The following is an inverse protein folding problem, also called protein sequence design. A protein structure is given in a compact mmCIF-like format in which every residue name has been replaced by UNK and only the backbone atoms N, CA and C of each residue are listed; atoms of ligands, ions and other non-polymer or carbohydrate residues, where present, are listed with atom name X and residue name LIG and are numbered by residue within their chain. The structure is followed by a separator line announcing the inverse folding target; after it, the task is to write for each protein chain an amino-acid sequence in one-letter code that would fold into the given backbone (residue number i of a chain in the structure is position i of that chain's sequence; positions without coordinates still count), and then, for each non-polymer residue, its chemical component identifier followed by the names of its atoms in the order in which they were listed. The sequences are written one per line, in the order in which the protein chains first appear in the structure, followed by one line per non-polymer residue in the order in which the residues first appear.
data_IF_771352540834
#
_entry.id   IF_771352540834
#
_cell.length_a   1.000
_cell.length_b   1.000
_cell.length_c   1.000
_cell.angle_alpha   90.00
_cell.angle_beta   90.00
_cell.angle_gamma   90.00
#
_symmetry.space_group_name_H-M   'P 1'
#
loop_
_entity.id
_entity.type
_entity.pdbx_description
1 polymer ?
#
# COMPACT_ATOMS: atom_id res chain seq x y z
N UNK A 1 -21.88 -10.59 6.62
CA UNK A 1 -20.95 -11.53 6.52
C UNK A 1 -19.96 -10.49 6.00
N UNK A 2 -18.49 -10.65 6.51
CA UNK A 2 -17.54 -9.57 6.03
C UNK A 2 -16.98 -10.77 4.84
N UNK A 3 -16.49 -9.81 3.75
CA UNK A 3 -16.33 -10.83 2.96
C UNK A 3 -14.29 -11.38 3.49
N UNK A 4 -14.08 -12.61 2.33
CA UNK A 4 -12.45 -13.05 2.91
C UNK A 4 -11.51 -11.51 2.64
N UNK A 5 -11.75 -10.93 1.73
CA UNK A 5 -11.09 -9.67 1.20
C UNK A 5 -11.12 -8.74 1.72
N UNK A 6 -12.09 -8.41 2.76
CA UNK A 6 -12.51 -7.43 3.95
C UNK A 6 -11.46 -7.73 4.91
N UNK A 7 -11.75 -9.33 5.11
CA UNK A 7 -10.73 -9.36 6.59
C UNK A 7 -9.06 -9.73 6.21
N UNK A 8 -8.96 -10.17 4.88
CA UNK A 8 -7.42 -9.66 4.66
C UNK A 8 -7.07 -8.07 4.75
N UNK A 9 -8.00 -7.21 4.38
CA UNK A 9 -7.47 -5.60 4.35
C UNK A 9 -7.09 -5.11 5.80
N UNK A 10 -8.11 -5.62 6.67
CA UNK A 10 -8.54 -5.45 7.83
C UNK A 10 -6.96 -5.68 8.65
N UNK A 11 -6.45 -7.12 8.24
CA UNK A 11 -5.41 -7.81 9.12
C UNK A 11 -4.29 -6.77 7.85
N UNK A 12 -4.08 -5.75 6.55
CA UNK A 12 -3.13 -5.50 5.99
C UNK A 12 -3.21 -3.60 6.66
N UNK A 13 -4.22 -3.41 7.16
CA UNK A 13 -4.27 -1.92 7.73
C UNK A 13 -3.78 -2.56 9.31
N UNK A 14 -3.84 -3.25 10.40
CA UNK A 14 -3.47 -3.65 11.46
C UNK A 14 -2.10 -3.58 11.37
N UNK A 15 -1.60 -4.63 9.84
CA UNK A 15 0.55 -4.84 10.13
C UNK A 15 1.03 -3.69 9.71
N UNK A 16 0.15 -2.87 8.63
CA UNK A 16 0.89 -1.30 8.46
C UNK A 16 0.89 -0.42 9.75
N UNK A 17 0.16 -0.48 10.75
CA UNK A 17 0.05 0.49 11.72
C UNK A 17 0.14 1.69 11.19
N UNK A 18 -0.01 2.85 12.41
CA UNK A 18 -0.18 4.23 12.45
C UNK A 18 1.62 4.63 12.66
N UNK A 19 1.68 6.00 12.16
CA UNK A 19 3.21 6.51 12.34
C UNK A 19 3.02 8.11 11.78
N UNK A 20 4.17 8.52 12.21
CA UNK A 20 4.14 10.12 11.57
C UNK A 20 4.79 10.80 9.92
N UNK A 21 4.87 9.20 9.55
CA UNK A 21 5.51 9.52 8.02
C UNK A 21 4.30 10.00 7.76
N UNK A 22 4.31 10.77 6.40
CA UNK A 22 3.34 11.53 5.25
C UNK A 22 4.12 11.22 4.16
N UNK A 23 3.58 10.54 3.08
CA UNK A 23 4.24 9.89 1.76
C UNK A 23 3.72 11.23 0.68
N UNK A 24 4.59 11.17 -0.44
CA UNK A 24 4.11 12.25 -1.59
C UNK A 24 2.95 11.33 -2.09
N UNK A 25 1.35 12.15 -2.13
CA UNK A 25 0.51 11.90 -2.79
C UNK A 25 0.45 11.44 -4.32
N UNK A 26 1.48 12.29 -5.02
CA UNK A 26 1.49 11.64 -6.30
C UNK A 26 2.67 10.54 -6.25
N UNK A 27 3.60 10.31 -5.60
CA UNK A 27 4.13 8.69 -5.78
C UNK A 27 3.16 7.70 -5.54
N UNK A 28 2.15 7.87 -4.36
CA UNK A 28 1.30 7.00 -3.77
C UNK A 28 0.17 6.34 -5.29
N UNK A 29 -0.29 7.79 -5.93
CA UNK A 29 -1.45 7.52 -6.86
C UNK A 29 -0.17 6.70 -8.01
N UNK A 30 0.62 6.84 -8.68
CA UNK A 30 1.52 6.43 -9.51
C UNK A 30 1.30 5.16 -9.04
N UNK A 31 2.36 4.86 -7.85
CA UNK A 31 2.19 3.23 -7.37
C UNK A 31 0.24 2.82 -7.98
N UNK A 32 0.10 3.45 -7.05
CA UNK A 32 -1.58 2.60 -7.35
C UNK A 32 -1.84 1.98 -8.59
N UNK A 33 -1.05 3.20 -10.14
CA UNK A 33 -1.98 2.84 -11.16
C UNK A 33 -0.59 1.83 -11.56
N UNK A 34 0.32 2.01 -11.53
CA UNK A 34 1.06 1.02 -11.83
C UNK A 34 1.17 -0.38 -11.25
N UNK A 35 0.66 -0.88 -10.07
CA UNK A 35 -0.13 -2.35 -9.40
C UNK A 35 -1.47 -2.46 -10.07
N UNK A 36 -1.99 -1.59 -10.60
CA UNK A 36 -3.44 -2.31 -10.97
C UNK A 36 -3.36 -2.47 -12.24
N UNK A 37 -2.32 -1.85 -13.17
CA UNK A 37 -1.85 -1.84 -14.72
C UNK A 37 -0.70 -3.48 -14.56
N UNK A 38 -0.03 -3.58 -14.07
CA UNK A 38 1.31 -4.08 -14.40
C UNK A 38 1.60 -5.06 -13.12
N UNK A 39 0.84 -5.18 -11.88
CA UNK A 39 1.34 -6.08 -10.71
C UNK A 39 2.65 -5.57 -9.90
N UNK A 40 2.14 -6.29 -8.86
CA UNK A 40 3.24 -6.10 -7.17
C UNK A 40 4.65 -5.65 -7.30
N UNK A 41 5.08 -6.36 -8.99
CA UNK A 41 6.46 -6.36 -8.79
C UNK A 41 6.95 -5.20 -9.81
N UNK A 42 6.09 -4.69 -10.56
CA UNK A 42 6.18 -3.36 -11.40
C UNK A 42 6.12 -1.92 -10.43
N UNK A 43 5.21 -2.22 -9.43
CA UNK A 43 4.88 -1.27 -8.30
C UNK A 43 6.33 -1.14 -7.50
N UNK A 44 7.17 -2.47 -7.08
CA UNK A 44 7.80 -2.53 -6.36
C UNK A 44 8.98 -1.80 -6.71
N UNK A 45 9.29 -1.69 -8.51
CA UNK A 45 10.29 -1.54 -9.09
C UNK A 45 10.25 -0.07 -9.31
N UNK A 46 8.70 0.58 -9.48
CA UNK A 46 8.55 2.02 -9.22
C UNK A 46 9.11 2.54 -8.38
N UNK A 47 8.61 2.03 -7.27
CA UNK A 47 8.94 2.84 -5.62
C UNK A 47 10.50 2.90 -5.26
N UNK A 48 10.85 2.29 -5.91
CA UNK A 48 12.82 1.61 -5.66
C UNK A 48 13.19 2.82 -6.50
N UNK A 49 12.90 3.33 -7.72
CA UNK A 49 13.20 4.23 -8.97
C UNK A 49 13.02 5.75 -8.20
N UNK A 50 12.00 6.27 -7.39
CA UNK A 50 10.94 7.41 -7.37
C UNK A 50 10.93 7.97 -5.98
N UNK A 51 10.89 7.00 -4.97
CA UNK A 51 10.42 7.25 -3.77
C UNK A 51 11.66 7.50 -2.59
N UNK A 52 12.05 8.55 -1.85
CA UNK A 52 12.44 9.14 -1.04
C UNK A 52 13.17 7.46 0.25
N UNK A 53 14.26 7.60 0.78
CA UNK A 53 14.31 6.51 1.48
C UNK A 53 13.56 5.73 2.52
N UNK A 54 12.74 7.01 3.42
CA UNK A 54 11.18 6.52 4.29
C UNK A 54 10.45 6.23 3.94
N UNK A 55 9.89 7.16 2.62
CA UNK A 55 8.76 6.92 2.13
C UNK A 55 8.68 5.00 0.76
N UNK A 56 9.66 4.95 0.55
CA UNK A 56 10.37 3.65 -0.19
C UNK A 56 10.09 2.51 0.61
N UNK A 57 10.95 2.99 1.91
CA UNK A 57 10.95 1.99 2.95
C UNK A 57 9.41 1.59 3.70
N UNK A 58 8.31 2.25 3.51
CA UNK A 58 7.20 2.44 4.00
C UNK A 58 6.00 1.50 2.96
N UNK A 59 6.37 2.49 1.75
CA UNK A 59 5.36 2.08 0.78
C UNK A 59 6.06 0.12 0.03
N UNK A 60 7.04 -0.31 0.18
CA UNK A 60 7.38 -1.16 -0.17
C UNK A 60 7.17 -2.19 0.61
N UNK A 61 6.92 -2.20 1.69
CA UNK A 61 6.27 -3.08 3.29
C UNK A 61 5.10 -3.00 2.90
N UNK A 62 3.86 -1.82 2.31
CA UNK A 62 2.95 -1.95 2.21
C UNK A 62 2.25 -2.83 1.04
N UNK A 63 3.39 -3.21 0.09
CA UNK A 63 3.07 -3.93 -1.25
C UNK A 63 3.04 -5.20 -0.52
N UNK A 64 4.21 -5.62 -0.01
CA UNK A 64 5.12 -6.50 0.96
C UNK A 64 3.57 -7.47 1.46
N UNK A 65 3.29 -6.41 2.66
CA UNK A 65 2.12 -6.88 3.66
C UNK A 65 0.74 -7.80 3.12
N UNK A 66 -0.09 -6.76 1.67
CA UNK A 66 -0.61 -6.64 0.91
C UNK A 66 -0.53 -8.00 0.17
N UNK A 67 0.56 -8.46 -0.62
CA UNK A 67 0.84 -9.50 -1.12
C UNK A 67 0.92 -10.79 -0.50
N UNK A 68 1.04 -10.51 0.65
CA UNK A 68 1.62 -11.92 1.88
C UNK A 68 -0.17 -12.05 2.25
N UNK A 69 -1.07 -11.06 2.39
CA UNK A 69 -2.18 -11.21 2.80
C UNK A 69 -3.28 -11.95 1.36
N UNK A 70 -2.62 -12.20 0.23
CA UNK A 70 -3.56 -12.25 -0.91
C UNK A 70 -4.49 -11.41 -1.32
N UNK A 71 -4.47 -10.20 -0.68
CA UNK A 71 -5.37 -8.94 -1.43
C UNK A 71 -4.81 -8.90 -3.22
N UNK A 72 -6.41 -9.30 -3.53
CA UNK A 72 -6.16 -8.86 -5.39
C UNK A 72 -5.03 -7.39 -5.53
N UNK A 73 -5.30 -6.77 -6.89
CA UNK A 73 -3.99 -5.70 -6.87
C UNK A 73 -5.27 -4.11 -6.79
N UNK A 74 -6.16 -4.51 -6.98
CA UNK A 74 -7.59 -3.64 -6.45
C UNK A 74 -7.68 -3.08 -4.62
N UNK A 75 -7.79 -4.47 -3.88
CA UNK A 75 -7.56 -4.02 -2.81
C UNK A 75 -6.50 -3.58 -2.33
N UNK A 76 -5.53 -4.13 -2.76
CA UNK A 76 -4.16 -3.36 -2.28
C UNK A 76 -4.08 -2.00 -3.19
N UNK A 77 -4.44 -1.71 -4.01
CA UNK A 77 -4.43 -0.37 -4.74
C UNK A 77 -5.53 0.25 -3.57
N UNK A 78 -6.00 -0.16 -3.13
CA UNK A 78 -6.89 1.04 -2.33
C UNK A 78 -6.28 0.97 -1.05
N UNK A 79 -5.34 -0.08 -0.51
CA UNK A 79 -4.51 0.31 0.72
C UNK A 79 -3.50 1.61 0.37
N UNK A 80 -3.04 1.29 -0.81
CA UNK A 80 -1.84 2.36 -1.27
C UNK A 80 -2.07 3.57 -1.22
N UNK A 81 -3.17 4.05 -1.72
CA UNK A 81 -4.09 5.33 -1.90
C UNK A 81 -4.36 6.15 -0.62
N UNK A 82 -4.25 4.89 0.20
CA UNK A 82 -5.08 5.58 1.52
C UNK A 82 -3.64 5.35 2.41
N UNK A 83 -2.74 5.21 2.49
CA UNK A 83 -1.34 5.24 3.56
C UNK A 83 -1.36 6.11 3.87
N UNK A 84 -1.21 7.06 3.71
CA UNK A 84 -1.49 8.38 4.55
C UNK A 84 -2.62 8.48 5.62
N UNK A 85 -3.73 7.90 5.47
CA UNK A 85 -5.06 8.15 6.18
C UNK A 85 -4.35 6.79 7.00
N UNK A 86 -3.97 5.43 7.12
CA UNK A 86 -4.23 4.49 7.45
C UNK A 86 -2.66 5.00 8.95
N UNK A 87 -1.71 5.58 8.10
CA UNK A 87 -0.72 6.00 8.97
C UNK A 87 -1.31 7.01 9.89
N UNK A 88 -2.10 8.13 9.77
CA UNK A 88 -2.89 8.74 10.61
C UNK A 88 -3.73 8.47 11.72
N UNK A 89 -3.66 7.50 11.28
CA UNK A 89 -4.83 6.12 12.51
C UNK A 89 -6.79 6.44 12.38
N UNK A 90 -6.84 7.08 10.67
CA UNK A 90 -8.31 7.21 10.73
C UNK A 90 -8.76 6.63 9.31
N UNK A 91 -8.14 5.17 9.37
CA UNK A 91 -8.76 4.10 8.61
C UNK A 91 -10.04 3.49 8.80
#
# INVERSE_FOLDING_TARGET
MKTKEMENMDKVVEKIGTGPLCMNESLLEEVRKTLLEKGYAAAEVLVSQRAGSDEQDEVTRALTISQKQNLSQEAAAKIIQNLNVIKSGKW
#
